data_IF_406442600198
#
_entry.id   IF_406442600198
#
_cell.length_a   1.000
_cell.length_b   1.000
_cell.length_c   1.000
_cell.angle_alpha   90.00
_cell.angle_beta   90.00
_cell.angle_gamma   90.00
#
_symmetry.space_group_name_H-M   'P 1'
#
loop_
_entity.id
_entity.type
_entity.pdbx_description
1 polymer ?
#
# COMPACT_ATOMS: atom_id res chain seq x y z
N UNK A 1 31.24 -3.00 5.13
CA UNK A 1 30.70 -1.72 5.86
C UNK A 1 29.73 -1.41 5.20
N UNK A 2 29.53 -1.44 3.61
CA UNK A 2 27.14 -1.45 3.52
C UNK A 2 26.93 -2.73 3.68
N UNK A 3 27.92 -3.61 3.91
CA UNK A 3 26.62 -4.91 4.55
C UNK A 3 26.45 -5.06 6.08
N UNK A 4 27.43 -4.43 7.28
CA UNK A 4 26.63 -4.65 8.33
C UNK A 4 25.82 -2.98 8.42
N UNK A 5 26.04 -2.31 7.91
CA UNK A 5 24.68 -1.41 7.61
C UNK A 5 22.98 -2.13 7.21
N UNK A 6 23.37 -3.04 6.22
CA UNK A 6 22.42 -3.83 5.97
C UNK A 6 21.71 -5.03 6.43
N UNK A 7 22.99 -5.24 7.62
CA UNK A 7 22.04 -6.38 8.58
C UNK A 7 21.64 -5.38 9.62
N UNK A 8 22.23 -4.56 9.69
CA UNK A 8 21.31 -3.38 10.93
C UNK A 8 20.53 -3.13 11.13
N UNK A 9 20.04 -2.83 9.47
CA UNK A 9 18.96 -2.23 8.67
C UNK A 9 17.65 -3.70 8.69
N UNK A 10 18.21 -4.85 8.33
CA UNK A 10 17.42 -6.03 8.41
C UNK A 10 17.02 -6.43 10.36
N UNK A 11 18.23 -6.12 10.76
CA UNK A 11 17.57 -6.80 12.14
C UNK A 11 16.76 -5.72 12.49
N UNK A 12 16.51 -4.28 12.58
CA UNK A 12 16.28 -3.28 12.96
C UNK A 12 13.88 -3.41 12.56
N UNK A 13 14.23 -4.01 11.18
CA UNK A 13 12.97 -4.70 11.07
C UNK A 13 12.04 -5.78 11.12
N UNK A 14 13.24 -6.90 11.33
CA UNK A 14 12.67 -8.31 11.30
C UNK A 14 12.43 -8.64 12.65
N UNK A 15 10.74 -8.92 12.34
CA UNK A 15 9.85 -9.64 13.56
C UNK A 15 10.64 -10.73 14.06
N UNK A 16 11.33 -11.07 15.13
CA UNK A 16 11.35 -12.10 16.00
C UNK A 16 10.21 -12.61 16.88
N UNK A 17 10.38 -14.30 17.32
CA UNK A 17 9.58 -15.01 18.00
C UNK A 17 9.06 -13.61 19.31
N UNK A 18 9.81 -13.33 19.82
CA UNK A 18 9.28 -12.26 21.06
C UNK A 18 9.16 -11.09 20.56
N UNK A 19 8.76 -10.56 19.18
CA UNK A 19 8.47 -9.77 18.77
C UNK A 19 6.74 -9.58 19.26
N UNK A 20 6.39 -8.16 19.66
CA UNK A 20 5.33 -8.20 20.32
C UNK A 20 3.83 -8.45 19.83
N UNK A 21 3.35 -9.24 20.13
CA UNK A 21 2.08 -9.38 19.08
C UNK A 21 0.75 -8.72 18.55
N UNK A 22 1.06 -7.67 19.20
CA UNK A 22 0.28 -6.69 18.91
C UNK A 22 1.11 -5.33 17.88
N UNK A 23 2.20 -5.36 17.84
CA UNK A 23 3.56 -4.46 16.71
C UNK A 23 3.39 -5.42 15.32
N UNK A 24 3.22 -6.81 14.97
CA UNK A 24 3.12 -8.07 14.43
C UNK A 24 1.42 -7.68 13.55
N UNK A 25 0.60 -7.65 14.80
CA UNK A 25 -0.97 -7.62 14.18
C UNK A 25 -0.85 -6.22 13.43
N UNK A 26 -0.64 -5.59 13.94
CA UNK A 26 -0.48 -3.88 13.50
C UNK A 26 0.63 -3.71 11.98
N UNK A 27 1.39 -4.19 12.25
CA UNK A 27 2.28 -4.56 10.46
C UNK A 27 1.80 -4.79 9.55
N UNK A 28 0.74 -6.08 9.45
CA UNK A 28 0.02 -6.63 8.67
C UNK A 28 -1.17 -6.01 8.29
N UNK A 29 -1.44 -5.31 9.29
CA UNK A 29 -2.72 -4.48 9.05
C UNK A 29 -2.74 -3.08 8.10
N UNK A 30 -1.48 -2.55 8.53
CA UNK A 30 -0.57 -1.79 7.50
C UNK A 30 -0.11 -2.48 6.06
N UNK A 31 0.43 -3.34 6.65
CA UNK A 31 1.02 -4.24 5.01
C UNK A 31 -0.29 -4.14 3.94
N UNK A 32 -1.47 -4.81 4.85
CA UNK A 32 -2.57 -5.18 3.63
C UNK A 32 -4.00 -3.95 3.67
N UNK A 33 -4.18 -2.99 4.54
CA UNK A 33 -4.87 -1.87 4.22
C UNK A 33 -4.17 -0.58 3.69
N UNK A 34 -2.68 -0.98 4.00
CA UNK A 34 -2.24 0.46 3.32
C UNK A 34 -2.10 0.46 1.21
N UNK A 35 -1.77 -0.93 1.34
CA UNK A 35 -1.91 -1.11 -0.38
C UNK A 35 -3.43 -0.89 -1.01
N UNK A 36 -4.55 -0.79 -0.04
CA UNK A 36 -5.99 -1.01 -0.43
C UNK A 36 -5.97 1.04 -0.42
N UNK A 37 -5.18 1.79 0.31
CA UNK A 37 -5.66 3.20 0.12
C UNK A 37 -5.37 3.83 -1.49
N UNK A 38 -4.51 3.31 -2.04
CA UNK A 38 -4.55 3.96 -3.36
C UNK A 38 -5.36 4.02 -4.27
N UNK A 39 -6.30 2.25 -3.96
CA UNK A 39 -7.63 2.26 -4.53
C UNK A 39 -8.66 3.55 -4.37
N UNK A 40 -8.90 3.25 -2.66
CA UNK A 40 -9.84 3.98 -2.08
C UNK A 40 -9.38 5.84 -2.62
N UNK A 41 -8.47 6.25 -2.59
CA UNK A 41 -8.27 7.58 -2.92
C UNK A 41 -8.44 7.40 -4.45
N UNK A 42 -8.11 6.63 -5.21
CA UNK A 42 -8.94 6.47 -6.88
C UNK A 42 -10.05 7.00 -6.79
N UNK A 43 -11.31 6.30 -6.04
CA UNK A 43 -12.05 6.27 -6.02
C UNK A 43 -13.37 7.78 -5.59
N UNK A 44 -12.70 7.84 -4.50
CA UNK A 44 -12.46 9.36 -3.58
C UNK A 44 -12.97 10.87 -4.88
N UNK A 45 -11.42 10.19 -5.44
CA UNK A 45 -11.35 11.46 -6.23
C UNK A 45 -11.56 11.56 -7.81
N UNK A 46 -12.36 9.94 -7.91
CA UNK A 46 -13.02 10.00 -9.19
C UNK A 46 -14.67 10.82 -8.83
N UNK A 47 -15.21 10.51 -7.56
CA UNK A 47 -16.75 11.49 -6.81
C UNK A 47 -16.24 12.42 -7.03
N UNK A 48 -15.51 13.10 -6.46
CA UNK A 48 -15.30 14.90 -6.34
C UNK A 48 -14.73 15.51 -7.93
N UNK A 49 -14.45 14.74 -9.06
CA UNK A 49 -13.78 15.13 -10.13
C UNK A 49 -14.54 16.21 -11.17
N UNK A 50 -13.55 17.28 -11.74
CA UNK A 50 -14.33 17.91 -12.84
C UNK A 50 -15.14 17.30 -13.95
N UNK A 51 -16.42 17.98 -14.20
CA UNK A 51 -17.28 17.05 -15.23
C UNK A 51 -16.25 16.76 -16.45
N UNK A 52 -15.83 17.74 -16.93
CA UNK A 52 -14.63 18.23 -17.70
C UNK A 52 -13.44 16.93 -17.92
N UNK A 53 -12.75 16.55 -17.40
CA UNK A 53 -11.94 15.26 -17.33
C UNK A 53 -11.83 14.06 -16.75
N UNK A 54 -13.56 14.00 -16.63
CA UNK A 54 -14.03 12.47 -16.06
C UNK A 54 -13.34 11.16 -17.05
N UNK A 55 -13.32 11.60 -18.41
CA UNK A 55 -12.98 10.20 -19.24
C UNK A 55 -11.67 10.22 -18.69
N UNK A 56 -10.48 10.79 -18.63
CA UNK A 56 -8.92 10.39 -18.20
C UNK A 56 -8.99 10.11 -16.73
N UNK A 57 -9.86 10.67 -15.56
CA UNK A 57 -9.90 10.22 -14.59
C UNK A 57 -10.55 8.42 -14.45
N UNK A 58 -11.75 7.56 -15.01
CA UNK A 58 -12.17 7.30 -15.10
C UNK A 58 -11.02 5.93 -15.93
N UNK A 59 -10.44 6.37 -16.54
CA UNK A 59 -8.71 5.57 -17.50
C UNK A 59 -8.01 4.97 -16.43
N UNK A 60 -8.01 5.69 -15.78
CA UNK A 60 -6.71 6.26 -14.18
C UNK A 60 -7.52 5.17 -13.36
N UNK A 61 -8.51 5.03 -13.27
CA UNK A 61 -8.98 4.69 -11.97
C UNK A 61 -9.22 2.83 -12.61
N UNK A 62 -9.65 2.56 -13.46
CA UNK A 62 -9.84 1.18 -14.55
C UNK A 62 -8.64 0.29 -14.13
N UNK A 63 -7.44 1.13 -14.74
CA UNK A 63 -6.51 0.78 -14.66
C UNK A 63 -5.60 0.52 -13.55
N UNK A 64 -5.68 1.17 -12.63
CA UNK A 64 -5.31 0.67 -10.93
C UNK A 64 -6.15 -0.57 -10.25
N UNK A 65 -7.91 -0.44 -10.94
CA UNK A 65 -8.60 -1.69 -10.55
C UNK A 65 -7.87 -2.75 -11.03
N UNK A 66 -7.58 -2.94 -12.51
CA UNK A 66 -7.20 -4.03 -13.29
C UNK A 66 -5.62 -4.60 -12.48
N UNK A 67 -4.96 -3.53 -12.17
CA UNK A 67 -3.47 -3.90 -11.45
C UNK A 67 -3.60 -4.49 -10.11
N UNK A 68 -4.86 -4.01 -9.27
CA UNK A 68 -5.17 -4.71 -8.09
C UNK A 68 -5.65 -6.11 -8.16
N UNK A 69 -6.12 -6.23 -8.96
CA UNK A 69 -6.81 -7.58 -9.20
C UNK A 69 -5.89 -8.83 -9.53
N UNK A 70 -4.94 -8.37 -10.47
CA UNK A 70 -4.03 -9.57 -10.75
C UNK A 70 -2.92 -9.18 -9.86
N UNK A 71 -2.72 -7.90 -8.82
CA UNK A 71 -1.49 -8.59 -7.59
C UNK A 71 -2.41 -8.79 -6.57
N UNK A 72 -3.40 -9.17 -6.44
CA UNK A 72 -4.15 -10.32 -5.45
C UNK A 72 -4.37 -11.60 -6.12
#
# INVERSE_FOLDING_TARGET
>A
MLENLNNSLFYLINATPDSAQWAISLAIVIAKDLISIVPLLAVVLWLWGPRGQVTLQRQLVIKMAIALIVTV
#
